data_IF_169592994703
#
_entry.id   IF_169592994703
#
_cell.length_a   1.000
_cell.length_b   1.000
_cell.length_c   1.000
_cell.angle_alpha   90.00
_cell.angle_beta   90.00
_cell.angle_gamma   90.00
#
_symmetry.space_group_name_H-M   'P 1'
#
loop_
_entity.id
_entity.type
_entity.pdbx_description
1 polymer ?
#
# COMPACT_ATOMS: atom_id res chain seq x y z
N UNK A 1 23.01 -28.70 0.38
CA UNK A 1 22.42 -27.56 1.14
C UNK A 1 24.07 -27.07 1.98
N UNK A 2 24.58 -25.54 2.06
CA UNK A 2 25.65 -25.06 2.93
C UNK A 2 24.94 -24.97 3.45
N UNK A 3 26.01 -24.28 4.75
CA UNK A 3 25.80 -24.23 5.77
C UNK A 3 25.47 -22.40 5.61
N UNK A 4 26.26 -21.97 4.66
CA UNK A 4 25.86 -20.37 4.24
C UNK A 4 24.52 -20.05 3.39
N UNK A 5 23.84 -21.12 3.12
CA UNK A 5 22.71 -21.58 2.78
C UNK A 5 21.53 -21.30 4.07
N UNK A 6 21.67 -21.98 5.12
CA UNK A 6 21.36 -21.83 6.18
C UNK A 6 21.19 -20.60 7.22
N UNK A 7 22.25 -20.29 6.88
CA UNK A 7 23.06 -18.29 7.47
C UNK A 7 22.26 -17.82 6.46
N UNK A 8 21.69 -17.91 5.20
CA UNK A 8 21.19 -17.13 4.34
C UNK A 8 19.64 -17.10 4.78
N UNK A 9 19.14 -18.03 5.01
CA UNK A 9 17.54 -18.19 5.17
C UNK A 9 17.43 -17.51 6.70
N UNK A 10 17.98 -17.77 7.52
CA UNK A 10 18.13 -17.12 8.80
C UNK A 10 18.26 -15.27 8.88
N UNK A 11 18.88 -15.12 8.26
CA UNK A 11 19.45 -13.78 7.76
C UNK A 11 18.14 -13.14 6.68
N UNK A 12 17.62 -13.74 6.23
CA UNK A 12 16.39 -13.59 5.47
C UNK A 12 15.35 -13.49 6.40
N UNK A 13 15.11 -13.96 6.97
CA UNK A 13 13.96 -14.34 8.37
C UNK A 13 14.01 -13.28 9.17
N UNK A 14 15.40 -13.18 9.76
CA UNK A 14 15.80 -12.23 11.08
C UNK A 14 15.40 -10.43 10.08
N UNK A 15 15.57 -10.78 8.85
CA UNK A 15 16.07 -9.20 8.50
C UNK A 15 14.32 -8.80 7.60
N UNK A 16 13.45 -9.78 7.45
CA UNK A 16 12.20 -9.85 7.04
C UNK A 16 11.15 -9.55 8.70
N UNK A 17 11.35 -10.08 9.54
CA UNK A 17 11.07 -10.19 10.81
C UNK A 17 11.54 -8.74 11.37
N UNK A 18 12.84 -8.56 11.28
CA UNK A 18 13.13 -7.11 11.79
C UNK A 18 12.95 -6.17 10.68
N UNK A 19 12.61 -5.84 9.93
CA UNK A 19 12.27 -5.07 9.06
C UNK A 19 10.14 -4.72 9.72
N UNK A 20 9.94 -6.26 9.83
CA UNK A 20 8.15 -5.58 10.39
C UNK A 20 8.31 -5.30 11.46
N UNK A 21 8.61 -5.86 12.01
CA UNK A 21 9.22 -4.70 13.67
C UNK A 21 9.64 -3.76 13.74
N UNK A 22 10.40 -3.43 12.90
CA UNK A 22 10.88 -1.70 12.87
C UNK A 22 9.95 -0.79 12.25
N UNK A 23 8.99 -1.34 11.56
CA UNK A 23 7.92 -0.55 10.71
C UNK A 23 6.64 -0.74 11.80
N UNK A 24 6.43 -1.73 12.61
CA UNK A 24 5.44 -1.49 13.55
C UNK A 24 5.81 -0.87 14.52
N UNK A 25 7.15 -0.14 14.67
CA UNK A 25 7.52 1.27 15.75
C UNK A 25 7.32 2.36 15.10
N UNK A 26 6.44 3.06 15.77
CA UNK A 26 5.70 4.22 15.80
C UNK A 26 6.51 5.39 15.02
N UNK A 27 7.69 5.28 15.25
CA UNK A 27 8.65 6.03 15.76
C UNK A 27 10.03 5.50 15.00
N UNK A 28 10.82 5.67 13.92
CA UNK A 28 12.05 5.05 13.57
C UNK A 28 12.80 6.53 13.14
N UNK A 29 14.06 6.34 14.12
CA UNK A 29 15.30 7.85 13.81
C UNK A 29 14.17 9.31 13.72
N UNK A 30 12.76 9.10 14.54
CA UNK A 30 12.12 10.71 14.74
C UNK A 30 11.41 11.22 13.80
N UNK A 31 11.21 9.84 12.31
CA UNK A 31 10.60 10.70 11.38
C UNK A 31 9.44 9.86 11.34
N UNK A 32 8.35 10.23 11.25
CA UNK A 32 7.03 9.29 11.11
C UNK A 32 6.85 9.06 9.89
N UNK A 33 6.17 7.67 9.47
CA UNK A 33 6.65 6.58 8.51
C UNK A 33 5.54 7.42 7.17
N UNK A 34 5.55 7.38 6.05
CA UNK A 34 4.84 7.75 4.93
C UNK A 34 3.13 7.18 5.67
N UNK A 35 3.19 6.26 5.60
CA UNK A 35 1.73 5.66 6.62
C UNK A 35 0.91 5.91 6.93
N UNK A 36 2.13 6.94 8.43
CA UNK A 36 1.01 7.77 9.08
C UNK A 36 0.81 9.01 8.84
N UNK A 37 1.49 9.73 7.78
CA UNK A 37 1.56 10.53 7.51
C UNK A 37 0.16 10.48 6.22
N UNK A 38 0.04 9.71 6.00
CA UNK A 38 -1.00 9.17 4.62
C UNK A 38 -2.28 8.88 5.66
N UNK A 39 -2.29 8.69 7.12
CA UNK A 39 -3.23 8.29 7.87
C UNK A 39 -4.10 9.68 8.12
N UNK A 40 -3.71 10.90 8.39
CA UNK A 40 -3.63 12.10 8.83
C UNK A 40 -4.34 12.61 7.26
N UNK A 41 -4.12 12.56 6.17
CA UNK A 41 -4.90 12.75 4.81
C UNK A 41 -6.22 11.95 4.47
N UNK A 42 -5.99 10.96 4.87
CA UNK A 42 -7.21 10.39 4.86
C UNK A 42 -8.61 10.46 5.92
N UNK A 43 -7.86 10.75 7.25
CA UNK A 43 -9.00 11.32 8.16
C UNK A 43 -9.06 12.91 7.62
N UNK A 44 -8.56 13.75 7.21
CA UNK A 44 -8.93 15.06 6.65
C UNK A 44 -9.98 14.49 5.19
N UNK A 45 -9.21 13.52 4.70
CA UNK A 45 -10.64 12.58 3.43
C UNK A 45 -11.82 12.28 4.10
N UNK A 46 -12.10 11.65 5.14
CA UNK A 46 -12.88 11.10 5.03
C UNK A 46 -14.12 12.26 6.30
N UNK A 47 -13.41 13.40 6.47
CA UNK A 47 -14.30 14.15 7.67
C UNK A 47 -14.39 15.32 6.60
N UNK A 48 -14.24 15.82 5.30
CA UNK A 48 -14.76 15.98 4.59
C UNK A 48 -15.83 15.29 3.68
N UNK A 49 -15.63 14.29 3.65
CA UNK A 49 -17.20 13.76 2.73
C UNK A 49 -18.01 13.71 3.62
N UNK A 50 -18.18 14.10 4.69
CA UNK A 50 -18.99 13.92 6.19
C UNK A 50 -20.03 15.23 5.56
N UNK A 51 -19.39 16.92 4.84
CA UNK A 51 -19.96 17.71 4.35
C UNK A 51 -20.20 17.74 2.88
N UNK A 52 -19.91 16.67 2.56
CA UNK A 52 -20.45 16.66 1.24
C UNK A 52 -22.14 16.01 1.07
N UNK A 53 -23.00 16.48 -0.08
CA UNK A 53 -24.09 15.80 0.23
C UNK A 53 -24.39 14.57 -1.03
N UNK A 54 -23.31 14.40 -2.05
CA UNK A 54 -22.98 13.23 -3.45
C UNK A 54 -22.00 13.00 -2.72
N UNK A 55 -21.83 11.67 -1.89
CA UNK A 55 -20.90 11.11 -1.61
C UNK A 55 -20.36 9.81 -2.48
N UNK A 56 -20.30 9.73 -3.69
CA UNK A 56 -20.25 9.03 -4.79
C UNK A 56 -19.19 8.82 -5.31
N UNK A 57 -18.36 10.00 -5.33
CA UNK A 57 -17.21 10.62 -5.91
C UNK A 57 -15.82 9.57 -4.53
N UNK A 58 -16.58 9.54 -3.54
CA UNK A 58 -15.76 8.73 -2.74
C UNK A 58 -15.94 7.58 -2.33
N UNK A 59 -17.17 6.98 -2.61
CA UNK A 59 -17.28 5.15 -3.33
C UNK A 59 -16.43 4.89 -4.35
N UNK A 60 -16.13 5.73 -5.58
CA UNK A 60 -15.46 5.48 -6.06
C UNK A 60 -13.73 5.04 -6.08
N UNK A 61 -13.49 6.35 -5.68
CA UNK A 61 -12.30 5.82 -4.42
C UNK A 61 -11.77 4.64 -4.23
N UNK A 62 -12.91 4.54 -3.17
CA UNK A 62 -12.69 2.97 -2.38
C UNK A 62 -12.83 1.85 -3.36
N UNK A 63 -13.60 1.69 -4.22
CA UNK A 63 -13.54 0.94 -5.15
C UNK A 63 -12.36 0.40 -5.86
N UNK A 64 -11.47 1.92 -6.31
CA UNK A 64 -10.38 1.78 -6.61
C UNK A 64 -9.37 1.07 -5.91
N UNK A 65 -9.57 1.61 -4.96
CA UNK A 65 -8.52 0.94 -3.69
C UNK A 65 -8.60 -0.65 -3.49
N UNK A 66 -9.71 -1.25 -3.66
CA UNK A 66 -10.18 -2.44 -3.40
C UNK A 66 -9.69 -3.12 -4.85
N UNK A 67 -10.30 -2.69 -5.82
CA UNK A 67 -9.93 -3.21 -6.95
C UNK A 67 -8.00 -3.65 -7.39
N UNK A 68 -7.72 -2.31 -7.08
CA UNK A 68 -6.20 -2.26 -6.61
C UNK A 68 -5.44 -3.99 -5.94
N UNK A 69 -6.46 -3.59 -4.59
CA UNK A 69 -6.27 -4.95 -4.18
C UNK A 69 -6.13 -6.09 -4.56
N UNK A 70 -7.34 -6.29 -5.22
CA UNK A 70 -7.54 -7.83 -5.94
C UNK A 70 -7.07 -7.98 -6.88
N UNK A 71 -6.50 -6.75 -7.92
CA UNK A 71 -5.16 -7.08 -8.91
C UNK A 71 -4.02 -7.98 -8.05
N UNK A 72 -3.93 -7.40 -7.03
CA UNK A 72 -2.33 -7.56 -6.67
C UNK A 72 -2.71 -9.26 -5.87
N UNK A 73 -3.74 -9.41 -5.40
CA UNK A 73 -4.04 -10.64 -4.95
C UNK A 73 -3.91 -12.02 -6.09
N UNK A 74 -4.53 -11.64 -7.15
CA UNK A 74 -4.67 -12.40 -8.44
C UNK A 74 -3.13 -12.62 -8.72
N UNK A 75 -2.86 -11.60 -8.98
CA UNK A 75 -1.04 -11.51 -9.23
C UNK A 75 -0.69 -12.71 -8.22
N UNK A 76 -0.24 -12.83 -7.22
CA UNK A 76 0.40 -13.35 -6.39
C UNK A 76 0.05 -14.67 -6.39
N UNK A 77 -1.31 -15.01 -6.81
CA UNK A 77 -2.03 -16.68 -6.64
C UNK A 77 -0.92 -16.96 -8.46
N UNK A 78 -1.29 -16.36 -9.50
CA UNK A 78 -0.84 -16.86 -10.62
C UNK A 78 1.13 -16.77 -10.08
N UNK A 79 1.98 -15.90 -9.13
CA UNK A 79 3.18 -16.38 -8.98
C UNK A 79 3.30 -17.44 -8.26
N UNK A 80 2.46 -17.98 -7.50
CA UNK A 80 2.40 -19.03 -6.30
C UNK A 80 2.93 -20.29 -7.62
N UNK A 81 1.34 -20.03 -7.81
CA UNK A 81 1.15 -21.21 -9.47
C UNK A 81 2.33 -21.52 -10.03
N UNK A 82 2.79 -20.47 -10.52
CA UNK A 82 4.10 -20.70 -11.02
C UNK A 82 5.56 -21.26 -10.60
N UNK A 83 5.33 -21.21 -8.89
CA UNK A 83 6.54 -21.91 -8.51
C UNK A 83 5.99 -23.01 -8.26
N UNK A 84 4.55 -23.88 -8.13
CA UNK A 84 4.06 -25.00 -8.49
C UNK A 84 4.86 -25.83 -9.55
N UNK A 85 4.36 -25.07 -10.77
CA UNK A 85 5.00 -25.81 -12.04
C UNK A 85 6.27 -25.46 -11.94
N UNK A 86 7.36 -24.96 -11.57
CA UNK A 86 8.56 -24.79 -11.56
C UNK A 86 8.98 -26.33 -10.44
N UNK A 87 8.12 -26.77 -9.03
CA UNK A 87 8.55 -27.34 -8.85
C UNK A 87 8.45 -28.99 -9.77
N UNK A 88 7.13 -29.43 -10.14
CA UNK A 88 6.81 -30.24 -11.26
C UNK A 88 7.91 -30.22 -12.38
N UNK A 89 8.41 -28.98 -13.11
CA UNK A 89 9.44 -29.37 -13.73
C UNK A 89 10.91 -29.26 -13.37
N UNK A 90 11.02 -29.45 -12.23
CA UNK A 90 12.54 -29.60 -11.80
C UNK A 90 13.63 -29.73 -12.47
N UNK A 91 13.40 -31.23 -13.23
CA UNK A 91 14.27 -31.78 -13.90
C UNK A 91 14.35 -31.18 -15.15
N UNK A 92 13.54 -30.47 -15.93
CA UNK A 92 13.86 -30.21 -17.64
C UNK A 92 14.56 -28.51 -16.36
N UNK A 93 13.67 -27.74 -15.95
CA UNK A 93 14.80 -26.47 -15.62
C UNK A 93 16.11 -27.00 -14.98
N UNK A 94 16.42 -27.64 -14.17
CA UNK A 94 17.68 -28.10 -13.75
C UNK A 94 18.66 -28.23 -14.98
N UNK A 95 17.84 -28.98 -16.03
CA UNK A 95 19.02 -29.24 -17.38
C UNK A 95 18.95 -27.82 -17.85
N UNK A 96 18.16 -26.97 -18.24
CA UNK A 96 18.71 -25.75 -18.99
C UNK A 96 19.89 -25.15 -18.05
N UNK A 97 19.61 -24.98 -16.45
CA UNK A 97 20.62 -24.06 -15.48
C UNK A 97 21.97 -24.81 -15.43
N UNK A 98 22.20 -25.84 -16.10
CA UNK A 98 23.42 -26.86 -16.38
C UNK A 98 24.45 -26.28 -17.38
N UNK A 99 23.48 -26.04 -18.41
CA UNK A 99 24.36 -25.23 -19.42
C UNK A 99 24.84 -23.82 -19.09
N UNK A 100 24.16 -23.34 -17.76
CA UNK A 100 25.18 -21.95 -17.42
C UNK A 100 26.17 -21.77 -16.59
N UNK A 101 27.45 -21.20 -17.29
CA UNK A 101 28.33 -21.50 -16.63
C UNK A 101 28.28 -20.72 -15.13
N UNK A 102 27.46 -20.25 -14.94
CA UNK A 102 27.29 -18.98 -13.58
C UNK A 102 26.66 -19.34 -12.47
N UNK A 103 26.18 -20.62 -12.74
CA UNK A 103 25.38 -21.34 -11.36
C UNK A 103 25.74 -22.55 -10.96
N UNK A 104 25.46 -22.62 -9.72
CA UNK A 104 26.46 -22.95 -8.58
C UNK A 104 25.38 -24.36 -8.30
N UNK A 105 25.80 -25.28 -8.93
CA UNK A 105 24.81 -26.60 -9.16
C UNK A 105 24.73 -27.04 -7.94
N UNK A 106 23.37 -26.76 -7.30
CA UNK A 106 22.97 -27.00 -6.22
C UNK A 106 21.81 -28.40 -6.43
N UNK A 107 22.19 -29.28 -5.68
CA UNK A 107 21.47 -30.56 -6.18
C UNK A 107 19.79 -30.73 -6.03
N UNK A 108 19.13 -31.50 -6.62
CA UNK A 108 17.50 -31.15 -7.14
C UNK A 108 16.86 -30.75 -5.49
N UNK A 109 17.08 -31.53 -4.19
CA UNK A 109 16.11 -31.07 -3.17
C UNK A 109 17.02 -29.02 -2.45
N UNK A 110 18.01 -29.25 -3.01
CA UNK A 110 18.06 -27.54 -2.73
C UNK A 110 16.95 -26.38 -3.95
N UNK A 111 17.05 -26.99 -4.85
CA UNK A 111 16.17 -26.28 -5.73
C UNK A 111 14.65 -26.44 -5.43
N UNK A 112 14.26 -27.35 -4.82
CA UNK A 112 12.86 -27.56 -4.67
C UNK A 112 13.04 -26.90 -3.18
N UNK A 113 13.86 -26.33 -2.21
CA UNK A 113 14.00 -25.81 -0.78
C UNK A 113 13.50 -24.07 -1.52
N UNK A 114 14.24 -24.14 -2.68
CA UNK A 114 14.70 -22.38 -2.79
C UNK A 114 12.73 -21.82 -3.03
N UNK A 115 12.21 -22.98 -4.41
CA UNK A 115 10.92 -22.61 -5.00
C UNK A 115 9.90 -22.82 -3.97
N UNK A 116 10.57 -23.69 -2.94
CA UNK A 116 8.93 -23.69 -1.85
C UNK A 116 9.55 -22.32 -0.73
N UNK A 117 10.33 -22.14 -0.26
CA UNK A 117 10.02 -21.00 -0.27
C UNK A 117 9.75 -19.49 -0.88
N UNK A 118 9.54 -19.28 -2.07
CA UNK A 118 9.48 -18.65 -3.09
C UNK A 118 7.66 -18.57 -2.83
N UNK A 119 7.58 -20.16 -2.76
CA UNK A 119 5.68 -20.01 -2.84
C UNK A 119 5.66 -19.88 -1.58
N UNK A 120 6.35 -19.68 -0.32
CA UNK A 120 5.76 -19.72 0.88
C UNK A 120 5.51 -18.21 1.16
N UNK A 121 6.48 -17.16 0.48
CA UNK A 121 6.29 -15.60 0.26
C UNK A 121 5.60 -15.21 -0.48
N UNK A 122 4.80 -15.89 -1.70
CA UNK A 122 3.92 -14.99 -2.27
C UNK A 122 2.44 -15.68 -1.88
N UNK A 123 2.27 -16.94 -0.87
CA UNK A 123 1.43 -17.56 -0.10
C UNK A 123 1.24 -16.33 1.04
N UNK A 124 2.59 -15.92 1.91
CA UNK A 124 2.18 -15.10 2.43
C UNK A 124 1.82 -13.72 1.72
N UNK A 125 2.24 -13.02 0.53
CA UNK A 125 1.20 -12.08 0.08
C UNK A 125 -0.17 -12.14 -0.33
N UNK A 126 -0.31 -13.15 -0.95
CA UNK A 126 -1.86 -13.99 -1.03
C UNK A 126 -2.75 -13.81 0.12
N UNK A 127 -2.36 -13.57 0.78
CA UNK A 127 -3.10 -14.12 2.34
C UNK A 127 -3.12 -12.57 3.14
N UNK A 128 -2.31 -11.82 2.30
CA UNK A 128 -1.89 -9.90 3.15
C UNK A 128 -2.99 -9.41 2.10
N UNK A 129 -2.90 -9.40 0.96
CA UNK A 129 -4.05 -8.59 -0.04
C UNK A 129 -5.32 -9.19 0.16
N UNK A 130 -5.31 -10.57 0.42
CA UNK A 130 -6.84 -11.43 0.76
C UNK A 130 -7.85 -10.52 2.39
N UNK A 131 -6.87 -10.71 3.23
CA UNK A 131 -7.02 -10.11 4.21
C UNK A 131 -7.00 -8.01 4.50
N UNK A 132 -6.49 -7.60 3.52
CA UNK A 132 -6.68 -6.27 2.46
C UNK A 132 -7.99 -5.95 2.01
N UNK A 133 -8.24 -6.61 1.31
CA UNK A 133 -9.33 -6.77 0.04
C UNK A 133 -10.87 -6.92 1.20
N UNK A 134 -10.84 -8.09 2.49
CA UNK A 134 -11.85 -8.26 3.10
C UNK A 134 -12.13 -6.67 3.70
N UNK A 135 -11.31 -6.27 4.53
CA UNK A 135 -11.10 -4.86 5.12
C UNK A 135 -11.96 -3.66 3.96
N UNK A 136 -10.84 -3.85 3.10
CA UNK A 136 -11.90 -2.47 1.69
C UNK A 136 -13.25 -3.00 1.69
N UNK A 137 -13.43 -3.93 1.22
CA UNK A 137 -15.23 -4.60 1.59
C UNK A 137 -15.67 -4.06 2.53
N UNK A 138 -15.27 -3.95 4.10
CA UNK A 138 -16.07 -3.68 5.28
C UNK A 138 -15.54 -2.16 5.56
N UNK A 139 -14.73 -0.96 4.69
CA UNK A 139 -14.76 -0.06 5.07
C UNK A 139 -15.73 0.56 3.89
N UNK A 140 -16.13 -0.17 2.93
CA UNK A 140 -16.95 0.61 2.34
C UNK A 140 -18.30 0.61 2.64
N UNK A 141 -18.86 -1.01 3.21
CA UNK A 141 -20.13 -0.84 3.96
C UNK A 141 -20.16 0.07 4.96
N UNK A 142 -19.18 0.17 5.98
CA UNK A 142 -19.04 1.41 7.14
C UNK A 142 -19.28 2.44 6.56
N UNK A 143 -18.32 2.76 5.38
CA UNK A 143 -18.88 4.07 4.64
C UNK A 143 -19.77 4.32 4.33
N UNK A 144 -20.66 3.36 3.61
CA UNK A 144 -22.42 3.47 3.14
C UNK A 144 -22.93 3.65 4.25
N UNK A 145 -22.86 3.23 5.42
CA UNK A 145 -23.44 3.56 6.79
C UNK A 145 -23.99 4.93 7.51
N UNK A 146 -22.19 5.78 6.42
CA UNK A 146 -22.52 7.44 7.13
C UNK A 146 -23.34 8.00 6.94
N UNK A 147 -24.36 8.75 7.60
CA UNK A 147 -25.38 9.64 7.98
C UNK A 147 -25.21 10.83 6.01
N UNK A 148 -26.52 10.99 5.73
CA UNK A 148 -26.37 11.90 4.91
C UNK A 148 -26.33 13.54 5.58
N UNK A 149 -26.04 14.34 4.95
CA UNK A 149 -25.45 15.81 5.23
C UNK A 149 -26.29 16.38 6.33
N UNK A 150 -27.79 16.02 5.63
CA UNK A 150 -29.00 16.69 6.41
C UNK A 150 -29.55 15.81 7.87
N UNK A 151 -28.97 14.63 7.68
CA UNK A 151 -28.68 13.91 9.33
C UNK A 151 -27.86 13.94 10.67
N UNK A 152 -26.62 14.47 9.29
CA UNK A 152 -25.44 14.35 9.80
C UNK A 152 -25.51 16.03 10.70
N UNK A 153 -26.21 17.08 10.52
CA UNK A 153 -26.67 18.19 11.03
C UNK A 153 -27.26 18.21 12.37
N UNK A 154 -27.83 16.98 12.52
CA UNK A 154 -29.17 16.42 13.60
C UNK A 154 -28.14 15.92 14.73
N UNK A 155 -27.36 14.91 14.50
CA UNK A 155 -26.39 14.30 15.44
C UNK A 155 -25.06 14.11 15.00
N UNK A 156 -24.06 15.26 14.97
CA UNK A 156 -22.28 15.54 14.22
C UNK A 156 -21.67 14.96 15.59
N UNK A 157 -22.22 14.03 16.68
CA UNK A 157 -20.91 12.94 17.45
C UNK A 157 -21.16 11.56 16.65
N UNK A 158 -22.55 11.32 16.43
CA UNK A 158 -22.82 9.75 16.05
C UNK A 158 -21.91 10.10 14.60
N UNK A 159 -22.00 11.17 13.75
CA UNK A 159 -21.42 10.95 12.49
C UNK A 159 -20.24 10.93 12.63
N UNK A 160 -19.24 11.36 13.58
CA UNK A 160 -18.05 11.31 13.97
C UNK A 160 -17.10 10.00 14.51
N UNK A 161 -18.15 9.89 14.95
CA UNK A 161 -18.09 8.25 15.64
C UNK A 161 -18.04 6.79 14.23
N UNK A 162 -19.28 7.68 13.60
CA UNK A 162 -19.26 6.68 12.20
C UNK A 162 -17.74 6.77 11.47
N UNK A 163 -17.61 8.10 10.85
CA UNK A 163 -16.66 8.50 10.01
C UNK A 163 -14.51 7.72 10.92
N UNK A 164 -14.31 7.74 12.10
CA UNK A 164 -13.29 7.52 13.30
C UNK A 164 -13.27 6.20 12.74
N UNK A 165 -14.97 5.47 12.77
CA UNK A 165 -14.45 3.84 12.52
C UNK A 165 -14.11 3.35 10.60
N UNK A 166 -14.38 4.16 10.09
CA UNK A 166 -14.22 4.07 8.73
C UNK A 166 -12.84 4.48 8.53
N UNK A 167 -12.56 5.61 9.18
CA UNK A 167 -10.76 5.79 9.11
C UNK A 167 -10.22 4.64 9.56
N UNK A 168 -10.47 4.05 11.12
CA UNK A 168 -9.57 3.16 11.41
C UNK A 168 -9.45 1.84 10.30
N UNK A 169 -10.92 1.40 10.21
CA UNK A 169 -10.73 0.59 9.30
C UNK A 169 -10.05 0.65 7.62
N UNK A 170 -10.27 1.95 7.28
CA UNK A 170 -9.29 2.08 6.03
C UNK A 170 -7.67 1.82 6.05
N UNK A 171 -7.37 2.70 7.36
CA UNK A 171 -6.06 2.60 7.86
C UNK A 171 -5.49 1.04 8.04
N UNK A 172 -6.40 0.24 8.90
CA UNK A 172 -5.71 -1.34 8.94
C UNK A 172 -5.94 -2.09 7.72
N UNK A 173 -6.79 -1.66 6.73
CA UNK A 173 -7.18 -2.20 5.53
C UNK A 173 -5.25 -1.37 4.42
N UNK A 174 -4.90 -0.69 4.48
CA UNK A 174 -4.30 -0.21 3.80
C UNK A 174 -2.79 -0.64 4.22
N UNK A 175 -2.42 -0.79 6.05
CA UNK A 175 -1.12 -1.62 6.56
C UNK A 175 -1.37 -3.04 5.89
N UNK A 176 -2.49 -3.97 5.68
CA UNK A 176 -1.95 -4.84 5.33
C UNK A 176 -1.59 -5.10 4.01
N UNK A 177 -1.99 -3.96 2.99
CA UNK A 177 -2.07 -4.06 1.33
C UNK A 177 0.21 -3.34 1.69
N UNK A 178 0.19 -3.16 2.78
CA UNK A 178 1.75 -2.18 1.95
C UNK A 178 2.61 -3.51 2.62
N UNK A 179 1.84 -4.12 3.47
CA UNK A 179 2.48 -5.85 4.06
C UNK A 179 2.56 -6.53 2.58
N UNK A 180 1.59 -6.93 2.43
CA UNK A 180 1.30 -7.62 0.73
C UNK A 180 2.72 -7.87 0.06
N UNK A 181 2.68 -5.98 -0.22
CA UNK A 181 3.43 -5.78 -1.55
C UNK A 181 4.96 -5.39 -0.78
N UNK A 182 5.13 -5.88 0.22
CA UNK A 182 6.97 -5.94 0.58
C UNK A 182 6.95 -7.25 0.53
N UNK A 183 5.64 -7.84 0.49
CA UNK A 183 6.07 -9.42 0.45
C UNK A 183 6.32 -10.06 -1.32
N UNK A 184 5.81 -8.98 -2.09
CA UNK A 184 6.22 -9.18 -3.24
C UNK A 184 7.38 -8.78 -3.84
N UNK A 185 7.93 -7.40 -2.68
CA UNK A 185 9.01 -6.98 -3.16
C UNK A 185 10.66 -8.15 -2.84
N UNK A 186 10.01 -8.61 -1.91
CA UNK A 186 10.89 -9.33 -0.73
C UNK A 186 11.36 -10.38 -1.88
N UNK A 187 10.03 -11.07 -2.22
CA UNK A 187 10.27 -12.07 -3.60
C UNK A 187 11.23 -12.16 -4.34
N UNK A 188 10.97 -10.74 -4.88
CA UNK A 188 11.92 -10.45 -6.12
C UNK A 188 13.61 -10.54 -5.60
N UNK A 189 13.53 -10.19 -4.62
CA UNK A 189 15.17 -9.95 -3.83
C UNK A 189 15.44 -11.60 -3.97
N UNK A 190 14.59 -12.50 -3.23
CA UNK A 190 14.72 -13.85 -2.89
C UNK A 190 15.10 -14.47 -4.26
N UNK A 191 15.05 -14.16 -5.75
CA UNK A 191 15.49 -14.48 -6.95
C UNK A 191 16.86 -14.49 -7.09
N UNK A 192 17.54 -13.81 -6.23
CA UNK A 192 19.27 -13.80 -6.16
C UNK A 192 19.67 -15.23 -5.92
N UNK A 193 19.20 -15.90 -4.91
CA UNK A 193 19.57 -17.14 -4.32
C UNK A 193 19.36 -17.93 -5.45
N UNK A 194 18.76 -17.70 -6.16
CA UNK A 194 18.49 -18.43 -7.65
C UNK A 194 20.21 -18.95 -8.28
N UNK A 195 20.94 -17.79 -8.28
CA UNK A 195 22.19 -17.55 -8.71
C UNK A 195 23.07 -18.25 -8.22
N UNK A 196 23.29 -17.31 -6.47
CA UNK A 196 24.49 -17.61 -5.66
C UNK A 196 23.86 -17.02 -4.47
N UNK A 197 24.47 -17.47 -3.07
CA UNK A 197 24.35 -16.93 -1.67
C UNK A 197 24.85 -15.79 -1.55
N UNK A 198 26.32 -14.98 -2.69
CA UNK A 198 26.39 -13.90 -1.92
C UNK A 198 25.43 -12.57 -3.06
N UNK A 199 25.11 -13.42 -4.01
CA UNK A 199 23.84 -12.36 -4.90
C UNK A 199 22.82 -12.20 -4.25
N UNK A 200 22.10 -13.35 -3.59
CA UNK A 200 21.00 -13.16 -2.48
C UNK A 200 21.19 -12.32 -1.37
N UNK A 201 22.14 -12.67 -0.38
CA UNK A 201 22.95 -11.21 0.31
C UNK A 201 22.56 -9.67 -0.37
N UNK A 202 23.25 -9.32 -1.42
CA UNK A 202 23.56 -8.09 -2.20
C UNK A 202 22.07 -7.82 -2.89
N UNK A 203 21.13 -8.81 -3.33
CA UNK A 203 19.49 -8.43 -3.77
C UNK A 203 18.91 -8.06 -2.80
N UNK A 204 19.05 -8.74 -1.76
CA UNK A 204 18.49 -8.58 -0.53
C UNK A 204 18.42 -7.57 0.40
N UNK A 205 19.85 -7.14 0.63
CA UNK A 205 20.14 -6.07 0.72
C UNK A 205 19.82 -4.49 0.03
N UNK A 206 20.08 -4.55 -1.44
CA UNK A 206 19.50 -3.42 -2.20
C UNK A 206 17.93 -3.32 -2.37
N UNK A 207 16.72 -4.13 -1.81
CA UNK A 207 15.93 -4.22 -2.28
C UNK A 207 15.36 -4.04 -0.91
N UNK A 208 15.65 -4.34 0.66
CA UNK A 208 15.66 -3.68 1.66
C UNK A 208 15.84 -2.02 1.80
N UNK A 209 17.31 -1.97 1.01
CA UNK A 209 17.62 -0.46 0.68
C UNK A 209 16.58 0.23 0.14
N UNK A 210 16.20 -0.05 -0.91
CA UNK A 210 15.20 0.99 -1.85
C UNK A 210 13.71 0.89 -0.93
N UNK A 211 13.32 -0.44 -0.16
CA UNK A 211 12.26 0.12 0.58
C UNK A 211 12.48 0.76 1.48
N UNK A 212 13.36 0.77 1.87
CA UNK A 212 13.95 1.64 2.88
C UNK A 212 14.15 3.33 2.71
N UNK A 213 14.64 3.63 1.71
CA UNK A 213 14.52 4.64 0.77
C UNK A 213 13.09 5.13 0.46
N UNK A 214 12.28 4.40 -0.08
CA UNK A 214 10.88 4.43 -0.40
C UNK A 214 10.41 5.04 0.77
N UNK A 215 10.84 4.24 2.17
CA UNK A 215 9.61 4.77 3.22
C UNK A 215 10.41 6.36 3.78
N UNK A 216 11.12 6.35 3.16
CA UNK A 216 11.78 7.40 4.79
C UNK A 216 12.43 8.61 3.39
N UNK A 217 12.71 8.55 2.44
CA UNK A 217 13.13 9.52 1.50
C UNK A 217 11.95 9.77 0.42
N UNK A 218 10.78 9.17 0.41
CA UNK A 218 10.55 9.48 -0.73
C UNK A 218 9.79 10.84 -1.08
N UNK A 219 10.04 11.68 -2.43
CA UNK A 219 9.03 12.88 -2.43
C UNK A 219 7.46 12.45 -2.14
N UNK A 220 7.07 12.00 -1.96
CA UNK A 220 5.60 11.56 -1.73
C UNK A 220 5.55 12.42 -0.06
N UNK A 221 6.51 11.83 0.53
CA UNK A 221 6.64 12.33 2.29
C UNK A 221 6.27 14.05 1.80
N UNK A 222 7.49 14.84 1.24
CA UNK A 222 7.63 16.27 1.14
C UNK A 222 6.58 16.72 0.46
N UNK A 223 5.70 15.82 -0.38
CA UNK A 223 4.44 16.47 -0.98
C UNK A 223 3.20 16.72 0.03
N UNK A 224 3.33 15.90 0.79
CA UNK A 224 2.51 15.36 2.43
C UNK A 224 2.59 16.71 3.26
N UNK A 225 4.29 16.93 3.34
CA UNK A 225 4.70 17.31 4.16
C UNK A 225 4.70 18.85 4.11
N UNK A 226 5.02 19.44 2.79
CA UNK A 226 4.44 20.65 2.18
C UNK A 226 3.28 21.23 2.45
N UNK A 227 3.28 21.58 3.67
CA UNK A 227 2.24 22.77 3.84
C UNK A 227 2.71 24.01 3.48
N UNK A 228 3.70 24.28 2.86
CA UNK A 228 3.56 25.85 2.57
C UNK A 228 2.66 25.78 1.32
N UNK A 229 1.74 27.15 1.32
CA UNK A 229 0.99 27.46 0.25
C UNK A 229 1.78 27.58 -0.28
N UNK A 230 2.06 27.30 -2.26
CA UNK A 230 2.97 27.70 -3.01
C UNK A 230 2.46 29.34 -3.18
N UNK A 231 3.82 29.61 -3.24
CA UNK A 231 3.98 31.27 -3.57
C UNK A 231 3.28 32.03 -3.88
N UNK A 232 2.78 31.18 -5.36
CA UNK A 232 2.42 31.63 -6.46
C UNK A 232 1.08 30.79 -7.00
N UNK A 233 0.33 30.61 -5.99
CA UNK A 233 -1.41 30.24 -6.85
C UNK A 233 -1.88 31.55 -6.71
N UNK A 234 -2.12 32.28 -7.20
CA UNK A 234 -3.18 33.38 -7.74
C UNK A 234 -4.53 32.93 -8.60
N UNK A 235 -4.76 32.13 -7.49
CA UNK A 235 -5.96 31.81 -8.10
C UNK A 235 -6.73 32.80 -8.01
N UNK A 236 -6.50 34.42 -9.02
CA UNK A 236 -7.58 35.34 -9.39
C UNK A 236 -9.21 34.59 -8.67
N UNK A 237 -9.32 34.95 -7.56
CA UNK A 237 -10.87 35.15 -7.20
C UNK A 237 -11.49 35.40 -8.73
N UNK A 238 -12.49 35.00 -9.45
CA UNK A 238 -13.41 35.27 -10.40
C UNK A 238 -14.35 35.93 -9.55
N UNK A 239 -14.24 37.37 -9.73
CA UNK A 239 -15.01 38.35 -9.59
C UNK A 239 -16.23 38.52 -10.22
N UNK A 240 -17.43 37.47 -9.73
CA UNK A 240 -18.71 37.55 -9.87
C UNK A 240 -19.06 39.01 -9.60
N UNK A 241 -19.54 39.59 -10.21
CA UNK A 241 -20.34 41.15 -10.35
C UNK A 241 -21.04 40.83 -9.67
N UNK A 242 -21.14 41.74 -8.38
CA UNK A 242 -22.96 41.80 -8.04
C UNK A 242 -23.53 42.73 -8.86
N UNK A 243 -24.62 42.24 -9.04
CA UNK A 243 -25.68 42.86 -10.17
C UNK A 243 -26.18 45.00 -9.36
N UNK A 244 -25.26 46.02 -9.72
CA UNK A 244 -25.41 47.06 -9.75
C UNK A 244 -27.02 47.54 -9.11
N UNK A 245 -27.00 47.88 -8.02
CA UNK A 245 -28.13 48.19 -6.89
C UNK A 245 -28.19 49.86 -7.48
N UNK A 246 -28.92 50.22 -8.75
CA UNK A 246 -29.34 51.32 -9.42
C UNK A 246 -30.78 51.35 -8.31
N UNK A 247 -30.49 51.98 -7.54
CA UNK A 247 -31.77 52.77 -6.44
C UNK A 247 -31.96 53.91 -7.08
N UNK A 248 -33.07 54.16 -7.75
CA UNK A 248 -34.18 55.31 -6.81
C UNK A 248 -33.98 56.28 -8.03
N UNK A 249 -35.56 56.37 -8.73
CA UNK A 249 -35.92 57.86 -8.50
C UNK A 249 -37.61 57.91 -9.48
N UNK A 250 -38.50 57.82 -9.49
CA UNK A 250 -39.36 58.56 -9.69
C UNK A 250 -41.13 58.64 -9.08
N UNK A 251 -41.08 59.45 -8.05
CA UNK A 251 -42.38 59.70 -7.27
C UNK A 251 -42.96 60.89 -8.19
N UNK A 252 -44.03 60.51 -8.48
CA UNK A 252 -45.07 61.83 -8.42
C UNK A 252 -45.40 62.57 -9.49
N UNK A 253 -46.86 62.32 -9.67
CA UNK A 253 -47.80 62.99 -10.29
C UNK A 253 -48.48 63.40 -11.50
N UNK A 254 -49.99 62.89 -11.26
CA UNK A 254 -50.92 63.15 -11.80
C UNK A 254 -51.49 62.00 -13.31
#
# INVERSE_FOLDING_TARGET
MTTADYIALAFFACVWVGYSWLLKGRTFFGRTSLTHAMTERRREWIYNSLRRDLKMIDTQIMAGLQNGTAFFASTSIFAMGSCFALLGATEKVGAVFADLPFVLHGGHGAFEMKVGGLATLFGYAFFKFGWSYRLFNYCTILFGSIPMMRDTEADIIAAERAAERVIRMNVIAGSNFNEGLRAIFLSIGYLGWFINPYIFMLTTSVVIFVLARRQFFSEARLAIMDGRPPSELQLSAIRRDMPSNDGNASTGGL
#
